data_IF_844011915508
#
_entry.id   IF_844011915508
#
_cell.length_a   1.000
_cell.length_b   1.000
_cell.length_c   1.000
_cell.angle_alpha   90.00
_cell.angle_beta   90.00
_cell.angle_gamma   90.00
#
_symmetry.space_group_name_H-M   'P 1'
#
loop_
_entity.id
_entity.type
_entity.pdbx_description
1 polymer ?
#
# COMPACT_ATOMS: atom_id res chain seq x y z
N UNK A 1 -9.36 -2.10 -13.21
CA UNK A 1 -8.47 -2.46 -11.34
C UNK A 1 -7.82 -1.26 -10.86
N UNK A 2 -8.27 -1.17 -9.57
CA UNK A 2 -7.51 0.34 -9.05
C UNK A 2 -6.09 0.26 -8.20
N UNK A 3 -5.07 0.75 -8.43
CA UNK A 3 -4.02 0.86 -7.41
C UNK A 3 -3.65 2.01 -6.71
N UNK A 4 -2.88 1.62 -6.11
CA UNK A 4 -2.65 2.87 -4.92
C UNK A 4 -1.36 3.29 -5.17
N UNK A 5 -0.69 4.24 -5.43
CA UNK A 5 0.47 5.01 -5.80
C UNK A 5 1.36 5.97 -5.28
N UNK A 6 2.35 6.44 -4.60
CA UNK A 6 3.03 7.37 -3.98
C UNK A 6 3.57 8.33 -5.79
N UNK A 7 3.13 9.49 -4.96
CA UNK A 7 3.36 10.62 -6.37
C UNK A 7 4.01 11.83 -5.71
N UNK A 8 4.65 11.60 -4.39
CA UNK A 8 6.24 12.51 -4.17
C UNK A 8 7.16 11.63 -4.17
N UNK A 9 8.71 12.63 -3.85
CA UNK A 9 9.67 11.58 -3.63
C UNK A 9 10.08 11.12 -2.39
N UNK A 10 10.59 10.35 -2.45
CA UNK A 10 10.94 9.66 -0.69
C UNK A 10 10.40 8.12 -1.13
N UNK A 11 9.55 7.33 -0.42
CA UNK A 11 9.08 5.93 0.16
C UNK A 11 7.67 5.93 0.20
N UNK A 12 6.80 5.11 -0.42
CA UNK A 12 5.44 4.60 0.27
C UNK A 12 5.63 4.61 1.28
N UNK A 13 4.81 4.99 1.91
CA UNK A 13 4.63 5.24 3.37
C UNK A 13 3.03 5.69 3.92
N UNK A 14 3.13 4.75 4.79
CA UNK A 14 1.28 5.02 5.57
C UNK A 14 1.40 5.65 7.07
N UNK A 15 -0.09 6.35 6.94
CA UNK A 15 0.51 6.80 8.33
C UNK A 15 -0.13 6.50 9.65
N UNK A 16 -0.15 6.52 10.78
CA UNK A 16 -0.40 5.72 11.57
C UNK A 16 -2.23 5.19 11.99
N UNK A 17 -2.84 6.67 11.56
CA UNK A 17 -4.28 6.65 11.11
C UNK A 17 -4.82 5.80 10.16
N UNK A 18 -3.72 5.41 9.06
CA UNK A 18 -4.26 4.62 8.03
C UNK A 18 -4.17 3.40 8.32
N UNK A 19 -3.24 2.92 8.90
CA UNK A 19 -2.91 1.94 9.53
C UNK A 19 -3.57 1.29 10.37
N UNK A 20 -4.04 1.55 10.99
CA UNK A 20 -4.86 1.59 12.26
C UNK A 20 -6.63 1.25 11.69
N UNK A 21 -6.99 1.86 10.77
CA UNK A 21 -8.36 2.02 9.78
C UNK A 21 -7.73 0.52 8.80
N UNK A 22 -6.91 0.78 8.03
CA UNK A 22 -6.55 -0.97 7.43
C UNK A 22 -6.91 -2.46 8.47
N UNK A 23 -6.02 -2.16 9.92
CA UNK A 23 -6.01 -2.90 10.70
C UNK A 23 -7.38 -3.40 11.37
N UNK A 24 -8.42 -2.40 11.37
CA UNK A 24 -9.70 -2.60 12.01
C UNK A 24 -10.73 -3.32 10.95
N UNK A 25 -10.31 -2.85 9.93
CA UNK A 25 -10.98 -3.81 8.57
C UNK A 25 -10.53 -5.23 8.44
N UNK A 26 -9.07 -5.51 8.50
CA UNK A 26 -9.19 -6.96 8.22
C UNK A 26 -8.71 -7.90 9.35
N UNK A 27 -9.02 -7.24 10.50
CA UNK A 27 -9.18 -7.71 11.94
C UNK A 27 -7.49 -8.06 12.63
N UNK A 28 -6.55 -7.34 11.92
CA UNK A 28 -5.25 -7.35 12.49
C UNK A 28 -4.73 -6.98 13.61
N UNK A 29 -4.09 -7.21 14.29
CA UNK A 29 -3.32 -6.14 15.42
C UNK A 29 -2.39 -5.08 14.81
N UNK A 30 -2.63 -3.90 15.44
CA UNK A 30 -1.31 -2.94 14.99
C UNK A 30 -0.56 -2.70 16.18
N UNK A 31 0.64 -2.79 15.77
CA UNK A 31 2.18 -2.53 16.71
C UNK A 31 2.86 -0.95 16.15
N UNK A 32 2.57 -0.68 17.16
CA UNK A 32 3.96 0.56 16.74
C UNK A 32 4.79 0.32 17.85
N UNK A 33 6.05 0.85 17.51
CA UNK A 33 7.37 1.22 19.09
C UNK A 33 7.70 2.43 19.33
N UNK A 34 8.13 2.87 20.75
CA UNK A 34 9.20 4.01 20.58
C UNK A 34 9.40 4.78 19.78
N UNK A 35 10.55 3.99 18.50
CA UNK A 35 10.93 4.46 17.57
C UNK A 35 10.42 4.41 16.17
N UNK A 36 8.42 4.99 16.24
CA UNK A 36 8.01 5.08 15.19
C UNK A 36 7.85 3.35 14.36
N UNK A 37 8.81 2.37 14.65
CA UNK A 37 8.11 1.44 13.70
C UNK A 37 7.06 0.85 14.04
N UNK A 38 6.42 0.39 12.61
CA UNK A 38 4.64 0.39 12.93
C UNK A 38 4.37 -1.34 11.87
N UNK A 39 3.83 -1.59 12.34
CA UNK A 39 3.45 -2.75 11.53
C UNK A 39 2.59 -3.89 12.26
N UNK A 40 1.59 -4.57 11.34
CA UNK A 40 0.43 -5.08 11.34
C UNK A 40 0.90 -6.53 12.02
N UNK A 41 -0.05 -7.65 13.17
CA UNK A 41 0.24 -8.84 12.83
C UNK A 41 -1.23 -9.46 12.62
N UNK A 42 -1.12 -9.99 11.46
CA UNK A 42 -2.36 -11.18 11.59
C UNK A 42 -2.79 -12.21 12.10
N UNK A 43 -4.11 -13.12 12.27
CA UNK A 43 -3.94 -14.10 12.97
C UNK A 43 -3.39 -15.21 12.13
N UNK A 44 -2.81 -15.85 13.43
CA UNK A 44 -1.48 -16.69 13.15
C UNK A 44 -2.02 -18.30 12.07
N UNK A 45 -3.63 -18.09 12.14
CA UNK A 45 -3.83 -19.25 11.11
C UNK A 45 -4.68 -18.32 10.13
N UNK A 46 -4.58 -17.12 9.64
CA UNK A 46 -4.55 -16.65 8.32
C UNK A 46 -3.84 -16.68 7.33
N UNK A 47 -4.60 -16.39 6.22
CA UNK A 47 -3.64 -16.80 4.56
C UNK A 47 -2.56 -15.21 4.74
N UNK A 48 -2.70 -14.36 5.03
CA UNK A 48 -2.02 -13.36 4.85
C UNK A 48 -0.59 -13.77 5.96
N UNK A 49 -0.49 -14.49 7.44
CA UNK A 49 0.21 -14.79 8.07
C UNK A 49 0.85 -15.86 7.09
N UNK A 50 0.10 -16.73 6.47
CA UNK A 50 1.27 -17.89 5.69
C UNK A 50 1.77 -17.24 5.02
N UNK A 51 1.44 -15.74 3.70
CA UNK A 51 1.62 -15.43 2.99
C UNK A 51 3.24 -14.40 3.07
N UNK A 52 2.71 -13.50 3.90
CA UNK A 52 3.66 -12.31 4.70
C UNK A 52 4.12 -12.52 5.47
N UNK A 53 3.79 -13.76 6.43
CA UNK A 53 4.40 -13.57 8.05
C UNK A 53 3.85 -12.88 9.17
N UNK A 54 3.85 -13.21 10.46
CA UNK A 54 3.17 -12.37 11.50
C UNK A 54 3.60 -11.43 11.52
N UNK A 55 4.85 -10.41 11.02
CA UNK A 55 4.83 -9.30 10.94
C UNK A 55 4.71 -8.61 9.24
N UNK A 56 4.01 -7.88 9.32
CA UNK A 56 3.35 -6.91 8.23
C UNK A 56 3.91 -5.94 8.01
N UNK A 57 4.59 -5.21 7.09
CA UNK A 57 4.64 -3.75 7.24
C UNK A 57 3.75 -3.21 5.79
N UNK A 58 3.99 -1.35 6.08
CA UNK A 58 2.80 -1.07 5.02
C UNK A 58 3.44 -1.37 3.30
N UNK A 59 4.36 -1.66 2.76
CA UNK A 59 5.02 -2.04 1.72
C UNK A 59 4.76 -3.06 1.42
N UNK A 60 4.68 -4.12 2.12
CA UNK A 60 4.43 -5.36 1.99
C UNK A 60 2.69 -5.36 1.47
N UNK A 61 1.91 -4.96 1.90
CA UNK A 61 0.65 -4.54 1.40
C UNK A 61 0.35 -4.59 -0.37
N UNK A 62 -0.48 -5.35 -0.34
CA UNK A 62 -0.63 -5.07 -2.18
C UNK A 62 -1.20 -4.07 -2.69
N UNK A 63 -0.65 -2.92 -3.78
CA UNK A 63 -0.95 -2.09 -3.65
C UNK A 63 -2.59 -1.87 -4.76
N UNK A 64 -3.05 -3.11 -4.69
CA UNK A 64 -4.23 -2.99 -5.13
C UNK A 64 -5.82 -3.57 -3.89
N UNK A 65 -4.94 -3.68 -2.86
CA UNK A 65 -6.00 -4.02 -1.58
C UNK A 65 -6.62 -3.23 -1.80
N UNK A 66 -8.14 -3.59 -1.30
CA UNK A 66 -9.50 -2.81 -1.45
C UNK A 66 -9.37 -1.86 -0.21
N UNK A 67 -8.95 -2.67 0.86
CA UNK A 67 -8.50 -1.83 2.11
C UNK A 67 -7.84 -0.63 2.14
N UNK A 68 -6.35 -0.99 1.28
CA UNK A 68 -5.82 0.10 0.97
C UNK A 68 -6.08 0.91 0.29
N UNK A 69 -7.02 0.65 -0.85
CA UNK A 69 -7.51 1.87 -1.68
C UNK A 69 -8.54 2.54 -1.07
N UNK A 70 -9.20 1.51 -0.70
CA UNK A 70 -10.73 2.19 0.68
C UNK A 70 -10.28 3.74 1.55
N UNK A 71 -8.96 2.86 1.91
CA UNK A 71 -8.26 3.71 2.83
C UNK A 71 -7.35 5.34 2.97
N UNK A 72 -7.05 5.36 1.51
CA UNK A 72 -6.41 6.49 0.79
C UNK A 72 -7.79 7.29 0.48
N UNK A 73 -8.66 6.60 -0.47
CA UNK A 73 -9.71 7.04 -1.09
C UNK A 73 -10.81 8.18 -0.04
N UNK A 74 -10.77 7.60 1.03
CA UNK A 74 -11.82 8.32 2.66
C UNK A 74 -10.44 9.16 3.41
N UNK A 75 -9.47 8.94 3.69
CA UNK A 75 -8.56 9.78 4.88
C UNK A 75 -7.98 11.01 3.59
N UNK A 76 -7.85 11.04 2.39
CA UNK A 76 -6.94 11.56 1.63
C UNK A 76 -5.76 11.76 2.18
N UNK A 77 -4.95 13.05 2.11
CA UNK A 77 -3.89 13.36 3.00
C UNK A 77 -3.58 12.75 4.35
N UNK A 78 -4.37 12.40 4.91
CA UNK A 78 -4.20 12.03 6.08
C UNK A 78 -3.80 10.69 6.06
N UNK A 79 -3.69 9.80 5.00
CA UNK A 79 -3.64 8.38 4.76
C UNK A 79 -2.48 7.80 4.67
N UNK A 80 -0.98 9.06 4.64
CA UNK A 80 0.29 9.09 4.29
C UNK A 80 1.13 9.52 5.46
N UNK A 81 2.39 9.21 5.40
CA UNK A 81 3.68 9.83 6.21
C UNK A 81 4.38 10.71 5.74
N UNK A 82 5.35 11.52 6.67
CA UNK A 82 5.99 12.47 5.68
C UNK A 82 6.49 12.79 4.60
N UNK A 83 6.75 11.93 4.13
CA UNK A 83 7.58 11.75 2.57
C UNK A 83 7.20 10.98 1.39
N UNK A 84 5.67 10.97 1.86
CA UNK A 84 4.78 10.58 0.38
C UNK A 84 3.50 11.63 0.36
N UNK A 85 3.09 10.67 -0.79
CA UNK A 85 1.74 11.35 -1.36
C UNK A 85 0.67 10.41 -2.08
N UNK A 86 -0.11 9.65 -1.34
CA UNK A 86 -0.83 8.41 -2.07
C UNK A 86 -2.11 8.94 -2.78
N UNK A 87 -2.45 8.29 -3.54
CA UNK A 87 -3.36 8.60 -5.12
C UNK A 87 -3.46 7.19 -5.59
N UNK A 88 -5.08 6.85 -5.73
CA UNK A 88 -5.74 5.54 -6.77
C UNK A 88 -6.10 6.49 -7.79
N UNK A 89 -5.07 5.07 -8.39
CA UNK A 89 -5.19 5.30 -10.30
C UNK A 89 -6.24 4.65 -11.00
N UNK A 90 -6.96 4.31 -11.67
CA UNK A 90 -7.37 3.65 -12.46
C UNK A 90 -6.74 2.92 -13.54
N UNK A 91 -6.40 1.57 -13.62
CA UNK A 91 -5.78 0.88 -14.71
C UNK A 91 -7.24 -0.31 -15.78
N UNK A 92 -6.98 0.05 -16.59
CA UNK A 92 -8.05 -0.71 -17.43
C UNK A 92 -8.12 -2.08 -17.42
N UNK A 93 -9.29 -2.68 -17.46
CA UNK A 93 -9.34 -4.20 -17.35
C UNK A 93 -8.73 -4.93 -18.65
N UNK A 94 -7.99 -5.94 -18.34
CA UNK A 94 -7.09 -6.61 -19.63
C UNK A 94 -5.82 -6.06 -20.17
N UNK A 95 -5.10 -5.05 -19.32
CA UNK A 95 -4.24 -4.56 -19.46
C UNK A 95 -2.94 -5.05 -18.56
N UNK A 96 -1.73 -5.60 -19.02
CA UNK A 96 -0.73 -5.74 -18.35
C UNK A 96 -0.10 -4.72 -17.76
N UNK A 97 0.69 -4.61 -16.61
CA UNK A 97 1.17 -2.82 -15.93
C UNK A 97 2.33 -4.04 -14.99
N UNK A 98 2.85 -2.63 -14.70
CA UNK A 98 4.00 -2.79 -13.35
C UNK A 98 3.99 -1.16 -12.78
N UNK A 99 4.58 -1.34 -11.87
CA UNK A 99 4.85 0.47 -11.15
C UNK A 99 6.29 0.35 -11.53
N UNK A 100 6.12 2.01 -12.09
CA UNK A 100 7.35 2.49 -12.30
C UNK A 100 7.60 3.61 -11.14
N UNK A 101 9.00 3.60 -10.64
CA UNK A 101 9.39 4.81 -9.96
C UNK A 101 10.51 5.81 -10.67
N UNK A 102 10.67 6.87 -9.93
CA UNK A 102 11.92 7.48 -10.08
C UNK A 102 12.10 8.39 -8.63
N UNK A 103 12.77 7.76 -7.74
CA UNK A 103 12.95 8.75 -6.51
C UNK A 103 11.98 8.59 -5.15
N UNK A 104 10.86 7.36 -5.54
CA UNK A 104 9.87 7.09 -5.12
C UNK A 104 8.66 7.56 -5.43
N UNK A 105 8.88 8.72 -6.55
CA UNK A 105 7.44 9.21 -7.15
C UNK A 105 6.82 7.86 -8.24
N UNK A 106 6.07 7.58 -8.00
CA UNK A 106 5.42 6.35 -8.36
C UNK A 106 4.59 6.21 -10.07
N UNK A 107 4.27 5.70 -10.94
CA UNK A 107 3.32 5.79 -11.90
C UNK A 107 3.00 4.27 -12.44
N UNK A 108 1.96 4.00 -12.92
CA UNK A 108 1.36 2.98 -13.43
C UNK A 108 1.92 2.73 -14.66
N UNK A 109 2.90 1.70 -15.21
CA UNK A 109 2.96 1.69 -16.92
C UNK A 109 2.46 0.48 -17.58
N UNK A 110 1.84 0.55 -18.56
CA UNK A 110 1.36 -0.86 -19.31
C UNK A 110 2.24 -1.80 -19.77
N UNK A 111 2.60 -2.95 -19.45
CA UNK A 111 3.40 -4.07 -20.57
C UNK A 111 3.54 -3.98 -22.05
N UNK A 112 4.12 -3.12 -22.37
CA UNK A 112 4.25 -3.43 -23.93
C UNK A 112 5.15 -4.09 -24.85
N UNK A 113 4.63 -4.44 -26.04
CA UNK A 113 5.68 -4.93 -26.80
C UNK A 113 6.37 -4.33 -27.37
N UNK A 114 7.73 -4.86 -27.37
CA UNK A 114 9.00 -4.12 -27.92
C UNK A 114 9.56 -5.13 -29.05
N UNK A 115 9.47 -4.19 -30.14
CA UNK A 115 9.90 -5.21 -31.36
C UNK A 115 11.40 -4.58 -31.96
N UNK A 116 12.52 -5.22 -32.28
CA UNK A 116 13.88 -4.90 -32.74
C UNK A 116 13.69 -4.73 -34.44
#
# INVERSE_FOLDING_TARGET
>A
MQVVINSDYGGFGLSGEAMQFIASRKGWNYQITDSYERWWEPPIDSQECAVFGHQIWDVDLPRTDPDLVKCVELLGDRSWGRNAELKVVEVPDGVSWHIQDYDGKEWVAEDHRVWM
#
